data_IF_802430156534
#
_entry.id   IF_802430156534
#
_cell.length_a   1.000
_cell.length_b   1.000
_cell.length_c   1.000
_cell.angle_alpha   90.00
_cell.angle_beta   90.00
_cell.angle_gamma   90.00
#
_symmetry.space_group_name_H-M   'P 1'
#
loop_
_entity.id
_entity.type
_entity.pdbx_description
1 polymer ?
#
# COMPACT_ATOMS: atom_id res chain seq x y z
N UNK A 1 0.91 4.72 -11.76
CA UNK A 1 1.49 3.40 -11.31
C UNK A 1 0.57 2.51 -11.75
N UNK A 2 1.14 1.41 -11.92
CA UNK A 2 -0.05 0.04 -11.86
C UNK A 2 0.48 -0.63 -10.55
N UNK A 3 -0.40 -0.12 -9.52
CA UNK A 3 -0.15 -0.41 -7.92
C UNK A 3 -1.36 -1.25 -7.49
N UNK A 4 -1.41 -2.06 -6.60
CA UNK A 4 -2.72 -2.79 -6.33
C UNK A 4 -2.95 -4.03 -6.88
N UNK A 5 -3.92 -4.72 -6.56
CA UNK A 5 -4.44 -6.15 -7.19
C UNK A 5 -5.06 -5.59 -8.23
N UNK A 6 -4.67 -6.71 -9.24
CA UNK A 6 -5.77 -6.94 -10.69
C UNK A 6 -7.16 -6.76 -10.48
N UNK A 7 -8.20 -6.09 -10.59
CA UNK A 7 -9.66 -6.52 -10.72
C UNK A 7 -10.24 -7.82 -11.52
N UNK A 8 -8.81 -7.66 -12.58
CA UNK A 8 -9.69 -8.94 -13.77
C UNK A 8 -8.05 -8.57 -14.70
N UNK A 9 -8.31 -8.96 -16.02
CA UNK A 9 -7.42 -9.72 -17.20
C UNK A 9 -6.70 -7.94 -17.27
N UNK A 10 -5.55 -7.98 -17.42
CA UNK A 10 -4.80 -6.56 -17.66
C UNK A 10 -4.33 -7.22 -18.82
N UNK A 11 -5.16 -6.15 -20.20
CA UNK A 11 -4.67 -6.02 -21.63
C UNK A 11 -3.90 -4.93 -22.02
N UNK A 12 -2.79 -5.10 -22.73
CA UNK A 12 -1.60 -3.90 -23.25
C UNK A 12 -2.23 -3.77 -25.01
N UNK A 13 -2.56 -2.67 -24.84
CA UNK A 13 -2.60 -2.19 -26.16
C UNK A 13 -1.02 -2.30 -27.15
N UNK A 14 -1.28 -2.84 -28.19
CA UNK A 14 0.20 -2.86 -29.44
C UNK A 14 0.87 -1.52 -29.22
N UNK A 15 0.60 -0.58 -29.29
CA UNK A 15 1.38 0.89 -28.81
C UNK A 15 1.88 1.22 -27.37
N UNK A 16 1.15 0.29 -26.37
CA UNK A 16 2.11 0.72 -25.41
C UNK A 16 3.13 -0.83 -25.07
N UNK A 17 3.15 -1.76 -25.41
CA UNK A 17 3.56 -2.70 -25.27
C UNK A 17 4.94 -2.01 -26.08
N UNK A 18 4.72 -1.78 -27.83
CA UNK A 18 6.16 -1.24 -28.14
C UNK A 18 6.85 -0.12 -27.33
N UNK A 19 5.96 0.97 -26.19
CA UNK A 19 6.57 1.49 -25.58
C UNK A 19 7.45 1.15 -24.62
N UNK A 20 7.39 -0.05 -23.87
CA UNK A 20 8.11 -1.08 -23.19
C UNK A 20 9.42 -1.77 -24.02
N UNK A 21 9.49 -2.00 -25.29
CA UNK A 21 10.67 -2.61 -25.73
C UNK A 21 11.14 -1.52 -26.51
N UNK A 22 10.78 -0.03 -26.88
CA UNK A 22 11.32 0.79 -27.69
C UNK A 22 12.31 2.06 -26.62
N UNK A 23 11.39 1.98 -25.39
CA UNK A 23 12.06 2.59 -24.49
C UNK A 23 12.90 2.15 -23.22
N UNK A 24 13.22 0.69 -23.79
CA UNK A 24 13.86 -0.79 -22.94
C UNK A 24 13.71 -0.31 -21.38
N UNK A 25 11.93 -0.21 -20.97
CA UNK A 25 11.44 0.13 -20.01
C UNK A 25 11.37 -1.44 -18.81
N UNK A 26 11.72 -1.32 -17.53
CA UNK A 26 11.72 -2.38 -16.72
C UNK A 26 10.80 -2.69 -16.09
N UNK A 27 9.71 -3.80 -16.76
CA UNK A 27 8.75 -4.12 -15.46
C UNK A 27 8.95 -5.25 -14.06
N UNK A 28 8.53 -4.63 -13.35
CA UNK A 28 9.07 -5.41 -12.36
C UNK A 28 7.56 -5.79 -11.29
N UNK A 29 7.30 -6.82 -11.22
CA UNK A 29 6.05 -7.50 -10.28
C UNK A 29 6.72 -7.28 -8.68
N UNK A 30 5.98 -6.76 -7.95
CA UNK A 30 5.86 -6.99 -6.10
C UNK A 30 5.12 -7.47 -5.43
N UNK A 31 4.57 -7.99 -4.57
CA UNK A 31 3.99 -9.22 -3.69
C UNK A 31 4.17 -8.51 -1.94
N UNK A 32 3.63 -7.69 -2.03
CA UNK A 32 3.79 -7.26 -0.67
C UNK A 32 4.78 -7.09 0.28
N UNK A 33 5.43 -7.29 1.58
CA UNK A 33 6.53 -7.22 1.98
C UNK A 33 7.12 -8.63 2.03
N UNK A 34 8.66 -8.93 2.04
CA UNK A 34 9.37 -9.92 2.65
C UNK A 34 9.42 -9.63 4.14
N UNK A 35 8.91 -11.00 4.96
CA UNK A 35 9.18 -11.50 6.23
C UNK A 35 10.06 -12.46 6.12
N UNK A 36 11.89 -12.58 6.03
CA UNK A 36 12.67 -13.63 6.19
C UNK A 36 13.15 -13.74 7.46
N UNK A 37 13.26 -13.11 8.42
CA UNK A 37 13.63 -12.60 10.10
C UNK A 37 15.16 -12.31 9.67
N UNK A 38 15.29 -11.69 8.74
CA UNK A 38 16.85 -11.38 8.20
C UNK A 38 16.77 -9.68 8.34
N UNK A 39 18.16 -9.30 8.44
CA UNK A 39 18.13 -8.17 9.02
C UNK A 39 17.91 -7.15 7.80
N UNK A 40 17.73 -7.53 6.14
CA UNK A 40 17.73 -6.82 5.49
C UNK A 40 16.35 -7.02 4.97
N UNK A 41 15.42 -7.55 5.90
CA UNK A 41 14.13 -7.51 5.11
C UNK A 41 13.20 -6.50 5.50
N UNK A 42 11.92 -6.53 5.07
CA UNK A 42 11.25 -5.33 4.84
C UNK A 42 10.77 -4.13 6.57
N UNK A 43 10.13 -5.67 7.19
CA UNK A 43 10.37 -5.19 8.64
C UNK A 43 11.47 -4.64 9.43
N UNK A 44 12.93 -4.98 9.39
CA UNK A 44 13.53 -4.89 9.85
C UNK A 44 14.07 -3.50 9.54
N UNK A 45 14.07 -3.64 8.17
CA UNK A 45 13.65 -1.98 7.32
C UNK A 45 13.15 -0.77 8.14
N UNK A 46 11.55 -1.53 7.92
CA UNK A 46 10.67 -0.38 8.28
C UNK A 46 11.01 0.41 10.11
N UNK A 47 11.07 -0.61 10.60
CA UNK A 47 11.40 -0.95 12.11
C UNK A 47 12.50 0.19 12.36
N UNK A 48 13.63 -0.23 11.60
CA UNK A 48 14.57 1.10 11.81
C UNK A 48 14.44 2.33 11.14
N UNK A 49 13.87 2.37 10.18
CA UNK A 49 12.96 3.88 10.21
C UNK A 49 12.39 4.53 11.18
N UNK A 50 11.42 3.65 12.12
CA UNK A 50 10.59 4.67 12.77
C UNK A 50 11.66 4.87 13.95
N UNK A 51 12.59 3.87 14.41
CA UNK A 51 13.30 3.87 15.11
C UNK A 51 14.14 5.55 15.43
N UNK A 52 15.01 5.42 13.70
CA UNK A 52 15.32 7.05 13.52
C UNK A 52 14.54 7.92 13.28
N UNK A 53 13.05 7.79 13.18
CA UNK A 53 11.95 8.78 13.03
C UNK A 53 12.46 9.46 11.34
N UNK A 54 12.49 8.17 10.38
CA UNK A 54 12.81 9.20 9.12
C UNK A 54 11.46 9.33 8.84
N UNK A 55 11.02 8.37 9.15
CA UNK A 55 9.13 8.31 8.55
C UNK A 55 8.02 7.90 9.91
N UNK A 56 6.88 9.25 9.16
CA UNK A 56 6.06 9.50 10.56
C UNK A 56 4.85 8.34 9.71
N UNK A 57 4.45 7.18 10.52
CA UNK A 57 3.12 6.54 9.32
C UNK A 57 1.82 7.21 10.36
N UNK A 58 2.42 7.22 11.81
CA UNK A 58 1.09 7.96 12.27
C UNK A 58 0.11 9.18 11.85
N UNK A 59 0.89 10.08 11.03
CA UNK A 59 0.49 11.03 10.49
C UNK A 59 -0.81 10.54 9.40
N UNK A 60 -0.58 9.61 8.85
CA UNK A 60 -1.43 8.92 8.04
C UNK A 60 -2.69 8.74 8.72
N UNK A 61 -2.76 8.29 9.59
CA UNK A 61 -4.25 8.20 10.56
C UNK A 61 -4.82 9.20 10.06
N UNK A 62 -6.42 8.96 9.53
CA UNK A 62 -7.15 10.11 9.52
C UNK A 62 -8.23 9.51 11.00
N UNK A 63 -8.92 8.50 10.99
CA UNK A 63 -9.57 7.92 12.09
C UNK A 63 -9.30 6.95 13.27
N UNK A 64 -9.31 7.34 14.33
CA UNK A 64 -9.26 6.22 15.38
C UNK A 64 -10.67 6.32 16.04
N UNK A 65 -11.13 4.82 16.10
CA UNK A 65 -12.27 4.21 16.67
C UNK A 65 -11.73 3.35 17.80
N UNK A 66 -13.09 3.71 19.28
CA UNK A 66 -12.35 1.94 19.99
C UNK A 66 -12.90 0.71 18.87
N UNK A 67 -12.59 -0.31 20.11
CA UNK A 67 -12.88 -1.84 18.97
C UNK A 67 -14.89 -2.04 18.84
N UNK A 68 -15.45 -1.47 20.22
CA UNK A 68 -16.66 -1.10 19.97
C UNK A 68 -17.77 -0.10 18.69
N UNK A 69 -16.43 0.97 18.47
CA UNK A 69 -17.00 1.87 17.42
C UNK A 69 -16.13 1.77 15.98
N UNK A 70 -15.38 0.32 15.83
CA UNK A 70 -14.45 0.21 14.44
C UNK A 70 -15.55 0.13 13.27
N UNK A 71 -16.52 -0.57 13.57
CA UNK A 71 -17.74 -1.14 12.61
C UNK A 71 -17.88 0.55 11.40
N UNK A 72 -17.91 1.43 12.58
CA UNK A 72 -18.34 3.07 11.50
C UNK A 72 -17.06 3.28 10.59
N UNK A 73 -16.11 2.52 10.87
CA UNK A 73 -14.77 2.72 10.28
C UNK A 73 -14.85 1.38 8.69
N UNK A 74 -14.95 0.26 9.37
CA UNK A 74 -15.29 -0.15 8.08
C UNK A 74 -16.32 0.05 6.92
N UNK A 75 -17.59 0.58 7.43
CA UNK A 75 -18.71 1.57 6.24
C UNK A 75 -17.87 2.43 5.57
N UNK A 76 -17.25 3.70 6.24
CA UNK A 76 -16.45 4.60 5.55
C UNK A 76 -15.35 4.13 4.76
N UNK A 77 -14.98 2.90 5.03
CA UNK A 77 -13.90 2.53 3.75
C UNK A 77 -14.77 1.62 3.14
N UNK A 78 -15.79 1.05 2.98
CA UNK A 78 -16.71 0.22 2.08
C UNK A 78 -17.53 1.52 1.75
N UNK A 79 -18.00 1.79 1.76
CA UNK A 79 -19.36 2.91 1.36
C UNK A 79 -18.87 4.50 0.68
N UNK A 80 -17.40 4.71 1.21
CA UNK A 80 -16.75 5.73 0.27
C UNK A 80 -17.20 6.91 0.98
N UNK A 81 -17.61 7.08 2.24
CA UNK A 81 -18.83 8.14 2.49
C UNK A 81 -17.88 9.55 3.51
N UNK A 82 -16.57 9.15 3.71
CA UNK A 82 -15.56 10.90 4.11
C UNK A 82 -14.28 10.48 3.20
N UNK A 83 -13.45 11.11 3.49
CA UNK A 83 -12.01 11.22 3.21
C UNK A 83 -11.57 10.28 3.74
N UNK A 84 -10.63 9.42 3.73
CA UNK A 84 -9.85 8.89 4.84
C UNK A 84 -8.39 8.04 4.06
N UNK A 85 -7.47 8.16 4.84
CA UNK A 85 -6.05 7.22 4.79
C UNK A 85 -5.90 5.85 5.56
N UNK A 86 -5.83 6.18 6.37
CA UNK A 86 -5.93 4.83 7.73
C UNK A 86 -6.96 4.70 8.64
N UNK A 87 -7.66 3.97 8.93
CA UNK A 87 -8.48 4.01 10.09
C UNK A 87 -7.77 2.78 11.12
N UNK A 88 -8.02 2.97 12.47
CA UNK A 88 -7.30 2.04 13.29
C UNK A 88 -8.34 2.06 14.21
N UNK A 89 -8.97 0.56 15.01
CA UNK A 89 -8.92 0.79 16.15
C UNK A 89 -8.12 0.28 17.45
N UNK A 90 -8.35 1.14 18.29
CA UNK A 90 -7.82 1.48 18.94
C UNK A 90 -8.61 0.83 20.63
#
# INVERSE_FOLDING_TARGET
MLVGNPFGDMSLEKSVYWKILRNQLTVKGTWNSSFTGEASDDWHYVLKRLKEKRILPSNLITHRYSMEELEKGFHIMRDKTEDYVKIIGC
#
